data_IF_338003091948
#
_entry.id   IF_338003091948
#
_cell.length_a   1.000
_cell.length_b   1.000
_cell.length_c   1.000
_cell.angle_alpha   90.00
_cell.angle_beta   90.00
_cell.angle_gamma   90.00
#
_symmetry.space_group_name_H-M   'P 1'
#
loop_
_entity.id
_entity.type
_entity.pdbx_description
1 polymer ?
#
# COMPACT_ATOMS: atom_id res chain seq x y z
N UNK A 1 4.45 17.36 -32.48
CA UNK A 1 4.12 16.20 -32.08
C UNK A 1 5.35 15.10 -31.81
N UNK A 2 5.85 15.21 -33.14
CA UNK A 2 7.19 13.82 -33.50
C UNK A 2 8.04 13.89 -32.59
N UNK A 3 8.96 15.22 -31.67
CA UNK A 3 9.91 15.23 -30.61
C UNK A 3 9.52 14.35 -29.29
N UNK A 4 7.94 14.61 -29.59
CA UNK A 4 7.66 14.08 -28.04
C UNK A 4 6.59 12.40 -27.89
N UNK A 5 6.60 11.96 -29.53
CA UNK A 5 6.90 10.42 -29.86
C UNK A 5 8.22 9.96 -29.06
N UNK A 6 9.01 10.80 -29.73
CA UNK A 6 10.42 10.03 -29.62
C UNK A 6 11.17 10.11 -28.29
N UNK A 7 10.31 10.36 -27.57
CA UNK A 7 10.64 10.39 -26.00
C UNK A 7 9.28 9.67 -25.09
N UNK A 8 8.86 9.63 -25.81
CA UNK A 8 7.59 8.28 -25.10
C UNK A 8 8.09 7.35 -24.62
N UNK A 9 7.74 6.80 -23.54
CA UNK A 9 8.31 5.29 -23.11
C UNK A 9 9.64 5.51 -22.06
N UNK A 10 10.38 6.95 -22.35
CA UNK A 10 11.73 6.96 -21.79
C UNK A 10 11.95 7.01 -19.95
N UNK A 11 12.39 6.78 -19.15
CA UNK A 11 12.49 6.84 -17.93
C UNK A 11 13.14 7.97 -17.59
N UNK A 12 12.44 8.43 -16.97
CA UNK A 12 12.33 10.38 -16.32
C UNK A 12 13.17 10.21 -14.65
N UNK A 13 12.63 9.04 -13.68
CA UNK A 13 13.51 9.49 -12.38
C UNK A 13 12.83 7.58 -12.04
N UNK A 14 14.22 7.45 -10.86
CA UNK A 14 13.84 6.31 -10.19
C UNK A 14 12.93 7.17 -9.25
N UNK A 15 11.80 6.47 -8.60
CA UNK A 15 10.88 6.09 -8.02
C UNK A 15 10.97 5.31 -6.81
N UNK A 16 10.06 5.08 -5.70
CA UNK A 16 9.71 4.31 -4.72
C UNK A 16 8.44 3.77 -4.93
N UNK A 17 8.18 2.30 -5.47
CA UNK A 17 6.78 2.14 -5.13
C UNK A 17 5.91 1.84 -3.40
N UNK A 18 5.05 2.77 -3.66
CA UNK A 18 3.82 3.05 -2.72
C UNK A 18 3.32 2.00 -1.66
N UNK A 19 4.23 0.62 -2.24
CA UNK A 19 3.56 -0.41 -0.82
C UNK A 19 4.48 -1.30 -0.71
N UNK A 20 5.40 -1.03 -1.78
CA UNK A 20 6.35 -2.00 -1.69
C UNK A 20 7.50 -2.30 -1.01
N UNK A 21 7.85 -3.78 0.18
CA UNK A 21 8.62 -4.30 1.02
C UNK A 21 9.45 -5.15 0.21
N UNK A 22 11.29 -4.76 0.28
CA UNK A 22 11.59 -6.50 0.06
C UNK A 22 12.40 -6.90 0.96
N UNK A 23 12.54 -8.52 1.05
CA UNK A 23 13.33 -8.78 2.19
C UNK A 23 13.98 -10.06 1.63
N UNK A 24 15.15 -9.75 2.21
CA UNK A 24 16.50 -10.71 1.93
C UNK A 24 17.32 -11.98 3.02
N UNK A 25 17.73 -12.71 2.91
CA UNK A 25 17.83 -13.51 3.92
C UNK A 25 19.30 -13.22 4.63
N UNK A 26 19.90 -12.10 3.56
CA UNK A 26 20.92 -11.11 4.50
C UNK A 26 21.07 -9.93 4.41
N UNK A 27 22.34 -9.40 3.41
CA UNK A 27 22.05 -8.05 3.09
C UNK A 27 21.47 -7.99 2.11
N UNK A 28 20.25 -6.39 1.50
CA UNK A 28 19.98 -6.36 0.31
C UNK A 28 20.94 -6.50 -0.44
N UNK A 29 22.10 -5.50 -1.01
CA UNK A 29 23.08 -5.59 -1.34
C UNK A 29 23.84 -6.73 -2.05
N UNK A 30 23.34 -8.18 -1.49
CA UNK A 30 24.06 -9.54 -2.33
C UNK A 30 23.30 -9.72 -3.21
N UNK A 31 22.09 -8.70 -3.64
CA UNK A 31 20.82 -9.64 -4.48
C UNK A 31 20.85 -8.35 -5.33
N UNK A 32 20.66 -7.15 -4.83
CA UNK A 32 20.48 -5.86 -5.94
C UNK A 32 21.42 -4.97 -5.11
N UNK A 33 21.51 -3.67 -6.06
CA UNK A 33 22.36 -2.38 -5.83
C UNK A 33 20.93 -1.66 -5.07
N UNK A 34 21.05 -0.96 -4.62
CA UNK A 34 20.34 -0.13 -3.79
C UNK A 34 20.31 1.48 -4.18
N UNK A 35 19.66 2.38 -3.94
CA UNK A 35 19.58 3.99 -4.01
C UNK A 35 18.70 4.25 -2.67
N UNK A 36 19.63 5.24 -2.26
CA UNK A 36 18.81 5.89 -1.03
C UNK A 36 18.32 7.85 -1.55
N UNK A 37 17.86 8.59 -0.87
CA UNK A 37 17.46 9.94 -0.72
C UNK A 37 19.12 10.30 0.20
N UNK A 38 18.88 11.71 -0.49
CA UNK A 38 20.20 12.56 0.40
C UNK A 38 20.56 12.01 1.75
N UNK A 39 19.49 12.02 2.63
CA UNK A 39 19.80 11.68 3.96
C UNK A 39 20.17 10.44 4.54
N UNK A 40 19.98 9.24 3.38
CA UNK A 40 20.33 7.60 3.82
C UNK A 40 19.37 7.05 4.62
N UNK A 41 18.22 7.55 4.56
CA UNK A 41 16.87 7.08 5.74
C UNK A 41 16.05 6.30 5.05
N UNK A 42 16.05 5.96 3.39
CA UNK A 42 15.24 5.20 2.80
C UNK A 42 15.70 4.72 1.97
N UNK A 43 16.39 3.72 2.02
CA UNK A 43 16.80 2.71 0.96
C UNK A 43 15.48 2.01 -0.08
N UNK A 44 15.78 2.04 -0.95
CA UNK A 44 14.88 1.65 -2.51
C UNK A 44 15.89 0.70 -3.37
N UNK A 45 15.70 -0.54 -3.67
CA UNK A 45 16.71 -1.30 -4.60
C UNK A 45 16.04 -0.74 -5.80
N UNK A 46 17.36 -0.89 -6.99
CA UNK A 46 17.27 0.06 -8.08
C UNK A 46 17.03 -0.87 -9.38
N UNK A 47 16.45 -2.58 -8.77
CA UNK A 47 15.80 -3.07 -9.73
C UNK A 47 14.23 -2.73 -9.94
N UNK A 48 13.12 -2.74 -10.93
CA UNK A 48 11.82 -3.27 -10.57
C UNK A 48 11.37 -4.40 -10.25
N UNK A 49 9.87 -4.51 -10.19
CA UNK A 49 9.32 -5.80 -9.14
C UNK A 49 10.14 -6.93 -9.54
N UNK A 50 10.17 -7.51 -11.23
CA UNK A 50 10.43 -8.73 -11.99
C UNK A 50 11.52 -9.25 -11.57
N UNK A 51 12.59 -8.13 -11.41
CA UNK A 51 14.77 -8.22 -11.30
C UNK A 51 14.35 -8.57 -9.80
N UNK A 52 13.84 -8.58 -8.54
CA UNK A 52 13.65 -8.50 -7.76
C UNK A 52 13.07 -9.85 -7.12
N UNK A 53 12.26 -10.16 -8.24
CA UNK A 53 11.80 -11.59 -7.50
C UNK A 53 12.96 -12.87 -8.74
N UNK A 54 13.76 -12.12 -9.66
CA UNK A 54 14.28 -12.78 -10.53
C UNK A 54 15.76 -13.34 -9.73
N UNK A 55 16.28 -12.42 -9.17
CA UNK A 55 17.11 -11.99 -7.80
C UNK A 55 16.97 -13.38 -6.68
N UNK A 56 15.95 -13.51 -6.52
CA UNK A 56 15.48 -14.51 -5.09
C UNK A 56 15.28 -14.01 -4.19
N UNK A 57 14.74 -12.36 -3.94
CA UNK A 57 13.85 -11.55 -3.24
C UNK A 57 12.64 -11.51 -3.08
N UNK A 58 12.17 -11.90 -1.58
CA UNK A 58 10.72 -11.63 -1.17
C UNK A 58 10.24 -10.27 -1.52
N UNK A 59 9.08 -10.50 -2.05
CA UNK A 59 8.39 -9.12 -2.12
C UNK A 59 7.04 -8.90 -1.54
N UNK A 60 7.17 -8.02 -0.59
CA UNK A 60 5.57 -7.96 0.07
C UNK A 60 4.98 -6.60 -0.10
N UNK A 61 3.96 -6.39 -0.35
CA UNK A 61 2.73 -5.13 -0.96
C UNK A 61 2.14 -4.73 0.55
N UNK A 62 2.67 -3.67 0.82
CA UNK A 62 2.20 -3.65 2.44
C UNK A 62 1.18 -1.67 1.83
N UNK A 63 -0.15 -2.06 1.92
CA UNK A 63 -1.14 -0.83 1.30
C UNK A 63 -1.37 -0.17 2.50
N UNK A 64 -1.43 1.34 2.30
CA UNK A 64 -1.95 2.30 2.91
C UNK A 64 -3.49 2.69 2.24
N UNK A 65 -4.36 1.95 3.05
CA UNK A 65 -5.77 2.14 2.42
C UNK A 65 -6.77 2.79 3.27
N UNK A 66 -7.32 4.27 2.90
CA UNK A 66 -7.34 5.30 3.94
C UNK A 66 -9.39 4.61 4.02
N UNK A 67 -9.94 3.70 3.52
CA UNK A 67 -10.79 3.26 4.14
C UNK A 67 -10.37 2.62 5.31
N UNK A 68 -9.17 2.02 5.61
CA UNK A 68 -9.23 1.24 7.28
C UNK A 68 -8.87 2.09 8.28
N UNK A 69 -8.09 3.76 7.47
CA UNK A 69 -8.43 4.60 8.54
C UNK A 69 -9.46 5.42 8.78
N UNK A 70 -10.51 5.39 7.94
CA UNK A 70 -11.58 5.76 7.82
C UNK A 70 -12.71 5.42 8.98
N UNK A 71 -12.50 3.97 8.97
CA UNK A 71 -13.01 2.70 9.83
C UNK A 71 -12.88 2.97 11.14
N UNK A 72 -11.14 2.97 11.50
CA UNK A 72 -10.50 3.19 12.63
C UNK A 72 -11.45 4.59 13.22
N UNK A 73 -10.83 5.37 12.67
CA UNK A 73 -11.73 6.53 13.61
C UNK A 73 -13.26 6.16 13.30
N UNK A 74 -13.73 6.14 12.53
CA UNK A 74 -15.41 5.91 12.92
C UNK A 74 -15.56 4.81 14.28
N UNK A 75 -15.15 4.02 14.69
CA UNK A 75 -15.18 3.09 15.51
C UNK A 75 -14.52 3.67 16.96
N UNK A 76 -13.01 4.58 16.77
CA UNK A 76 -13.03 5.27 18.11
C UNK A 76 -14.44 6.19 18.91
N UNK A 77 -15.06 6.99 17.67
CA UNK A 77 -16.00 8.00 17.67
C UNK A 77 -17.35 7.19 18.10
N UNK A 78 -17.87 6.14 18.18
CA UNK A 78 -18.90 5.37 18.55
C UNK A 78 -18.55 5.26 19.67
N UNK A 79 -17.37 4.55 20.07
CA UNK A 79 -16.74 4.28 21.87
C UNK A 79 -16.75 5.44 22.16
N UNK A 80 -16.30 6.11 21.89
CA UNK A 80 -16.40 7.95 22.67
C UNK A 80 -17.96 8.48 23.28
N UNK A 81 -18.67 8.29 22.07
CA UNK A 81 -20.12 8.56 22.12
C UNK A 81 -20.90 7.57 22.81
N UNK A 82 -20.54 6.06 22.84
CA UNK A 82 -21.98 5.60 23.23
C UNK A 82 -21.27 4.87 24.15
N UNK A 83 -20.40 4.35 25.04
CA UNK A 83 -19.09 3.58 25.44
C UNK A 83 -19.31 2.02 24.19
N UNK A 84 -19.97 1.70 23.36
CA UNK A 84 -20.07 0.64 22.81
C UNK A 84 -18.52 0.48 21.66
N UNK A 85 -17.99 -0.52 22.58
CA UNK A 85 -16.74 -1.11 21.69
C UNK A 85 -17.05 -1.66 20.47
N UNK A 86 -16.85 -1.78 19.14
CA UNK A 86 -16.90 -2.21 17.96
C UNK A 86 -15.89 -3.35 17.57
N UNK A 87 -15.94 -4.64 17.40
CA UNK A 87 -15.28 -5.13 16.35
C UNK A 87 -15.85 -6.22 14.77
N UNK A 88 -14.85 -5.45 14.48
CA UNK A 88 -15.68 -5.93 12.92
C UNK A 88 -15.74 -6.90 12.49
N UNK A 89 -14.99 -7.99 13.25
CA UNK A 89 -15.10 -9.64 13.23
C UNK A 89 -16.16 -9.74 13.90
N UNK A 90 -16.78 -9.49 14.30
CA UNK A 90 -18.09 -9.66 15.08
C UNK A 90 -19.40 -9.21 14.84
N UNK A 91 -19.70 -8.32 13.59
CA UNK A 91 -20.46 -7.80 12.72
C UNK A 91 -21.47 -8.84 12.32
N UNK A 92 -23.28 -8.91 12.32
CA UNK A 92 -23.87 -9.47 11.22
C UNK A 92 -24.03 -9.29 10.27
N UNK A 93 -22.85 -9.82 9.02
CA UNK A 93 -23.01 -9.76 7.03
C UNK A 93 -24.64 -9.84 6.93
N UNK A 94 -25.95 -10.20 7.61
CA UNK A 94 -26.71 -10.41 7.23
C UNK A 94 -27.80 -9.41 7.53
N UNK A 95 -27.39 -8.20 8.46
CA UNK A 95 -28.23 -6.98 8.96
C UNK A 95 -29.11 -6.53 7.47
N UNK A 96 -30.39 -6.65 7.67
CA UNK A 96 -31.45 -6.12 6.68
C UNK A 96 -31.55 -4.78 6.67
N UNK A 97 -30.89 -3.86 7.76
CA UNK A 97 -31.01 -2.48 8.04
C UNK A 97 -29.83 -1.88 6.64
N UNK A 98 -28.81 -2.70 6.93
CA UNK A 98 -27.35 -1.94 6.02
C UNK A 98 -27.86 -2.37 5.01
N UNK A 99 -28.35 -3.60 4.17
CA UNK A 99 -28.76 -3.99 2.74
C UNK A 99 -30.05 -3.17 2.73
N UNK A 100 -31.10 -2.78 3.53
CA UNK A 100 -32.09 -1.47 2.63
C UNK A 100 -31.34 -0.19 2.84
N UNK A 101 -30.30 0.53 3.38
CA UNK A 101 -29.81 1.65 3.21
C UNK A 101 -28.66 1.52 2.16
N UNK A 102 -28.40 0.79 1.75
CA UNK A 102 -27.78 0.30 0.61
C UNK A 102 -28.30 0.67 -0.93
N UNK A 103 -29.24 -0.46 -0.91
CA UNK A 103 -30.40 0.05 -1.47
C UNK A 103 -31.37 1.24 -1.93
N UNK A 104 -31.19 1.99 -1.06
CA UNK A 104 -31.70 3.20 -1.44
C UNK A 104 -30.26 4.17 -2.38
N UNK A 105 -29.29 3.76 -1.67
CA UNK A 105 -28.01 4.81 -1.83
C UNK A 105 -28.11 5.81 -0.99
N UNK A 106 -28.48 5.87 -0.11
CA UNK A 106 -27.72 6.71 1.49
C UNK A 106 -26.82 6.67 1.90
#
# INVERSE_FOLDING_TARGET
MDMARKLEGVTRNAGKHAGGVVIAPTKITDFAPLYCDEQGLHPVTQFDKNDVEYAGLVKFDLLGLGMLEALHHMMDLVEESTGRVVNLWELDLADPEVYDMLCRAD
#
